data_IF_218251817177
#
_entry.id   IF_218251817177
#
_cell.length_a   1.000
_cell.length_b   1.000
_cell.length_c   1.000
_cell.angle_alpha   90.00
_cell.angle_beta   90.00
_cell.angle_gamma   90.00
#
_symmetry.space_group_name_H-M   'P 1'
#
loop_
_entity.id
_entity.type
_entity.pdbx_description
1 polymer ?
#
# COMPACT_ATOMS: atom_id res chain seq x y z
N UNK A 1 6.99 3.19 -20.01
CA UNK A 1 6.71 3.86 -18.40
C UNK A 1 5.38 3.78 -17.80
N UNK A 2 5.44 2.95 -16.99
CA UNK A 2 4.08 2.97 -16.27
C UNK A 2 3.67 3.23 -15.20
N UNK A 3 2.66 4.14 -14.62
CA UNK A 3 2.21 4.73 -14.01
C UNK A 3 1.32 3.95 -12.94
N UNK A 4 1.41 3.57 -12.49
CA UNK A 4 0.05 2.89 -11.57
C UNK A 4 0.12 3.46 -10.06
N UNK A 5 -0.65 4.47 -9.65
CA UNK A 5 -1.38 4.56 -8.47
C UNK A 5 -1.65 3.24 -6.95
N UNK A 6 -1.32 3.66 -6.00
CA UNK A 6 -1.68 2.30 -5.22
C UNK A 6 -2.02 3.67 -3.77
N UNK A 7 -3.82 3.36 -3.56
CA UNK A 7 -4.33 4.28 -2.69
C UNK A 7 -4.24 3.42 -1.42
N UNK A 8 -3.85 3.85 -0.40
CA UNK A 8 -4.24 3.39 1.06
C UNK A 8 -5.39 3.92 1.10
N UNK A 9 -6.65 2.86 2.04
CA UNK A 9 -7.62 2.77 2.55
C UNK A 9 -7.57 3.27 4.03
N UNK A 10 -7.94 4.00 4.85
CA UNK A 10 -7.83 3.87 6.54
C UNK A 10 -9.59 3.77 6.90
N UNK A 11 -9.71 2.60 7.07
CA UNK A 11 -11.25 2.67 7.96
C UNK A 11 -11.07 2.84 9.09
N UNK A 12 -12.16 4.45 9.06
CA UNK A 12 -11.87 5.30 10.53
C UNK A 12 -13.28 4.68 11.91
N UNK A 13 -12.09 3.75 12.80
CA UNK A 13 -12.72 3.88 14.34
C UNK A 13 -11.91 3.71 15.31
N UNK A 14 -12.22 3.93 16.20
CA UNK A 14 -10.96 4.37 17.06
C UNK A 14 -10.08 5.51 17.21
N UNK A 15 -10.01 6.20 18.25
CA UNK A 15 -8.81 7.06 18.67
C UNK A 15 -7.13 6.96 18.33
N UNK A 16 -6.43 7.17 17.70
CA UNK A 16 -4.91 6.84 17.64
C UNK A 16 -4.53 5.82 16.05
N UNK A 17 -5.45 6.20 15.19
CA UNK A 17 -4.51 5.56 14.08
C UNK A 17 -3.10 6.33 13.23
N UNK A 18 -2.04 6.31 13.82
CA UNK A 18 -0.66 6.90 13.04
C UNK A 18 -0.32 6.06 12.21
N UNK A 19 0.13 6.81 11.00
CA UNK A 19 1.34 6.43 10.13
C UNK A 19 2.83 6.44 10.52
N UNK A 20 3.20 5.41 10.55
CA UNK A 20 4.44 5.26 11.56
C UNK A 20 5.43 5.06 10.17
N UNK A 21 4.97 4.62 8.91
CA UNK A 21 5.51 4.70 7.68
C UNK A 21 5.04 5.42 6.65
N UNK A 22 4.60 6.19 5.83
CA UNK A 22 3.75 6.74 4.76
C UNK A 22 4.30 6.10 3.68
N UNK A 23 3.48 5.34 2.66
CA UNK A 23 3.71 4.95 1.26
C UNK A 23 3.98 5.89 0.56
N UNK A 24 5.07 6.42 -0.32
CA UNK A 24 5.40 7.38 -1.12
C UNK A 24 4.01 7.22 -2.03
N UNK A 25 3.15 8.99 -2.53
CA UNK A 25 2.65 8.84 -3.45
C UNK A 25 2.58 8.15 -5.11
N UNK A 26 3.87 8.08 -5.19
CA UNK A 26 4.05 7.91 -6.40
C UNK A 26 5.40 6.71 -6.45
N UNK A 27 5.46 5.64 -6.93
CA UNK A 27 6.63 5.04 -7.12
C UNK A 27 7.14 4.81 -8.80
N UNK A 28 8.56 4.93 -8.66
CA UNK A 28 8.96 4.65 -10.17
C UNK A 28 9.71 3.66 -10.09
N UNK A 29 9.73 2.72 -10.60
CA UNK A 29 10.30 1.51 -10.72
C UNK A 29 10.69 1.09 -12.29
N UNK A 30 12.06 -0.10 -12.40
CA UNK A 30 12.49 -0.51 -13.43
C UNK A 30 11.92 -1.82 -14.05
N UNK A 31 11.69 -2.23 -14.26
CA UNK A 31 11.17 -3.88 -14.80
C UNK A 31 12.49 -4.78 -14.48
N UNK A 32 13.64 -4.06 -15.24
CA UNK A 32 14.62 -4.95 -14.53
C UNK A 32 15.22 -5.80 -12.63
N UNK A 33 14.66 -3.88 -12.07
CA UNK A 33 15.15 -4.20 -10.33
C UNK A 33 13.72 -3.95 -9.48
N UNK A 34 12.48 -3.86 -10.26
CA UNK A 34 11.61 -3.66 -9.28
C UNK A 34 11.75 -2.71 -8.69
N UNK A 35 10.32 -2.65 -7.22
CA UNK A 35 10.26 -2.09 -6.45
C UNK A 35 10.18 -2.40 -4.94
N UNK A 36 9.90 -1.78 -4.02
CA UNK A 36 9.00 -2.20 -3.06
C UNK A 36 8.31 -0.73 -2.33
N UNK A 37 7.16 -0.98 -1.84
CA UNK A 37 6.34 -0.29 -0.75
C UNK A 37 6.34 -0.53 0.48
N UNK A 38 6.47 0.49 1.13
CA UNK A 38 6.37 0.28 2.48
C UNK A 38 5.53 0.98 3.37
N UNK A 39 4.88 0.52 4.18
CA UNK A 39 3.88 0.99 5.27
C UNK A 39 3.85 0.48 6.50
N UNK A 40 3.14 1.22 7.33
CA UNK A 40 3.50 1.07 8.54
C UNK A 40 2.69 1.83 9.40
N UNK A 41 1.69 1.36 10.32
CA UNK A 41 0.39 2.23 11.40
C UNK A 41 0.47 1.38 12.46
N UNK A 42 -0.26 2.44 13.68
CA UNK A 42 -0.09 2.57 14.13
C UNK A 42 -1.31 2.55 14.80
N UNK A 43 -2.34 2.10 16.20
CA UNK A 43 -3.82 2.51 16.26
C UNK A 43 -3.95 1.13 17.39
N UNK A 44 -5.30 1.64 18.14
CA UNK A 44 -5.84 0.57 18.97
C UNK A 44 -7.24 0.62 18.57
N UNK A 45 -8.00 -0.59 18.51
CA UNK A 45 -6.87 -1.81 18.10
C UNK A 45 -5.95 -1.84 17.08
N UNK A 46 -5.57 -2.85 17.20
CA UNK A 46 -3.88 -2.79 16.41
C UNK A 46 -4.69 -2.62 14.83
N UNK A 47 -3.98 -2.10 13.69
CA UNK A 47 -4.59 -1.58 12.49
C UNK A 47 -3.93 -2.53 11.62
N UNK A 48 -5.13 -3.07 10.37
CA UNK A 48 -4.92 -3.92 9.51
C UNK A 48 -4.29 -3.20 8.15
N UNK A 49 -3.44 -3.09 7.59
CA UNK A 49 -2.91 -2.87 6.34
C UNK A 49 -3.56 -3.27 4.68
N UNK A 50 -4.08 -3.09 4.39
CA UNK A 50 -4.64 -3.14 2.86
C UNK A 50 -4.48 -2.76 1.90
N UNK A 51 -3.97 -3.48 0.73
CA UNK A 51 -3.66 -2.91 -0.77
C UNK A 51 -4.51 -2.92 -1.74
N UNK A 52 -4.79 -2.02 -2.18
CA UNK A 52 -6.18 -2.36 -3.35
C UNK A 52 -5.41 -1.56 -4.69
N UNK A 53 -5.87 -2.19 -5.73
CA UNK A 53 -5.94 -1.47 -7.05
C UNK A 53 -6.46 -0.06 -7.47
N UNK A 54 -6.62 1.08 -7.97
CA UNK A 54 -7.45 2.08 -8.37
C UNK A 54 -9.03 1.56 -8.28
N UNK A 55 -9.21 0.45 -8.71
CA UNK A 55 -10.90 -0.16 -8.77
C UNK A 55 -11.18 -0.30 -7.69
N UNK A 56 -10.24 -0.60 -6.70
CA UNK A 56 -10.64 -0.55 -5.15
C UNK A 56 -10.49 -2.22 -4.93
N UNK A 57 -9.96 -3.26 -5.87
CA UNK A 57 -9.93 -4.44 -5.35
C UNK A 57 -8.45 -4.86 -4.79
N UNK A 58 -8.48 -5.97 -3.88
CA UNK A 58 -7.27 -6.19 -2.98
C UNK A 58 -5.97 -6.80 -4.45
N UNK A 59 -5.04 -6.13 -3.77
CA UNK A 59 -3.77 -6.30 -4.67
C UNK A 59 -3.51 -7.60 -4.56
N UNK A 60 -3.44 -8.78 -5.69
CA UNK A 60 -2.98 -10.33 -5.58
C UNK A 60 -1.97 -9.90 -6.04
N UNK A 61 -1.14 -11.44 -6.00
CA UNK A 61 0.09 -11.74 -6.65
C UNK A 61 -0.15 -11.54 -8.17
N UNK A 62 1.14 -11.33 -8.95
CA UNK A 62 0.97 -11.46 -10.03
C UNK A 62 1.77 -12.95 -9.99
N UNK A 63 1.38 -13.61 -10.97
CA UNK A 63 1.02 -15.08 -11.49
C UNK A 63 2.78 -15.16 -12.29
N UNK A 64 3.73 -15.90 -11.94
CA UNK A 64 4.49 -16.01 -12.54
C UNK A 64 5.90 -15.34 -11.98
N UNK A 65 5.91 -13.75 -11.40
CA UNK A 65 7.49 -13.32 -10.84
C UNK A 65 7.64 -14.10 -9.86
N UNK A 66 8.82 -14.41 -9.58
CA UNK A 66 10.17 -14.83 -8.76
C UNK A 66 11.05 -14.14 -8.47
#
# INVERSE_FOLDING_TARGET
MGLRSVGSVVSQSSSQLLFLMEPPPRLSFSNSTGARVSCAAHGIPAPVISWLTEDGAPVSDVPGLR
#
